data_IF_894985460808
#
_entry.id   IF_894985460808
#
_cell.length_a   1.000
_cell.length_b   1.000
_cell.length_c   1.000
_cell.angle_alpha   90.00
_cell.angle_beta   90.00
_cell.angle_gamma   90.00
#
_symmetry.space_group_name_H-M   'P 1'
#
loop_
_entity.id
_entity.type
_entity.pdbx_description
1 polymer ?
#
# COMPACT_ATOMS: atom_id res chain seq x y z
N UNK A 1 6.93 5.69 -20.86
CA UNK A 1 6.73 6.55 -19.14
C UNK A 1 6.46 5.93 -18.64
N UNK A 2 6.46 5.96 -17.08
CA UNK A 2 5.95 5.01 -16.12
C UNK A 2 5.32 5.70 -15.27
N UNK A 3 3.91 4.87 -15.10
CA UNK A 3 2.55 5.01 -14.26
C UNK A 3 2.55 4.05 -13.19
N UNK A 4 2.72 4.47 -11.96
CA UNK A 4 1.83 4.19 -10.93
C UNK A 4 -0.30 4.05 -10.67
N UNK A 5 -0.61 3.01 -11.07
CA UNK A 5 -1.80 2.54 -10.77
C UNK A 5 -2.08 1.90 -9.79
N UNK A 6 -3.74 1.66 -9.55
CA UNK A 6 -4.39 0.83 -8.60
C UNK A 6 -4.55 -0.63 -9.07
N UNK A 7 -4.33 -2.18 -8.37
CA UNK A 7 -4.80 -2.73 -9.15
C UNK A 7 -6.21 -3.37 -8.88
N UNK A 8 -6.94 -4.17 -9.93
CA UNK A 8 -8.86 -3.93 -10.11
C UNK A 8 -9.19 -4.84 -8.62
N UNK A 9 -8.83 -5.64 -8.27
CA UNK A 9 -9.20 -6.19 -6.74
C UNK A 9 -8.71 -6.17 -5.82
N UNK A 10 -8.96 -4.69 -4.98
CA UNK A 10 -8.54 -4.84 -3.92
C UNK A 10 -9.60 -4.49 -2.72
N UNK A 11 -9.30 -5.83 -1.79
CA UNK A 11 -10.10 -5.53 -0.82
C UNK A 11 -11.04 -4.62 -0.01
N UNK A 12 -12.42 -4.52 -0.42
CA UNK A 12 -12.96 -3.57 0.42
C UNK A 12 -12.22 -2.90 1.95
N UNK A 13 -11.90 -3.55 2.30
CA UNK A 13 -11.21 -2.98 3.93
C UNK A 13 -10.10 -2.09 3.60
N UNK A 14 -9.54 -2.24 2.74
CA UNK A 14 -7.88 -1.26 2.16
C UNK A 14 -8.37 -0.15 0.97
N UNK A 15 -9.94 -0.31 0.64
CA UNK A 15 -10.36 0.27 -0.80
C UNK A 15 -9.09 1.96 -0.74
N UNK A 16 -10.78 2.48 0.17
CA UNK A 16 -10.88 4.04 0.75
C UNK A 16 -9.47 4.44 0.57
N UNK A 17 -8.25 3.75 1.39
CA UNK A 17 -7.06 4.26 1.60
C UNK A 17 -5.98 4.12 0.73
N UNK A 18 -6.43 2.95 -0.05
CA UNK A 18 -5.66 3.12 -1.32
C UNK A 18 -6.05 3.92 -2.66
N UNK A 19 -7.54 4.50 -2.78
CA UNK A 19 -7.81 5.69 -3.34
C UNK A 19 -7.84 6.90 -3.03
N UNK A 20 -7.57 6.93 -1.54
CA UNK A 20 -7.13 8.30 -0.97
C UNK A 20 -5.14 8.40 -0.53
N UNK A 21 -4.41 7.51 -1.24
CA UNK A 21 -2.98 7.30 -1.67
C UNK A 21 -3.10 7.95 -3.13
N UNK A 22 -3.87 7.11 -4.22
CA UNK A 22 -3.73 7.57 -5.26
C UNK A 22 -4.45 8.79 -5.93
N UNK A 23 -5.37 9.04 -5.14
CA UNK A 23 -5.85 10.79 -5.10
C UNK A 23 -4.94 11.66 -4.98
N UNK A 24 -4.33 11.23 -3.98
CA UNK A 24 -3.19 12.14 -3.70
C UNK A 24 -1.89 12.20 -4.12
N UNK A 25 -1.39 11.13 -4.88
CA UNK A 25 -0.23 11.06 -5.62
C UNK A 25 -0.44 11.36 -7.08
N UNK A 26 -2.07 11.35 -7.39
CA UNK A 26 -2.11 12.39 -8.69
C UNK A 26 -2.58 13.68 -8.78
N UNK A 27 -2.76 14.24 -7.32
CA UNK A 27 -3.16 15.62 -7.24
C UNK A 27 -1.74 16.64 -7.27
N UNK A 28 -0.36 15.67 -7.38
CA UNK A 28 0.71 15.89 -7.12
C UNK A 28 1.47 15.74 -8.55
N UNK A 29 0.51 15.26 -9.26
CA UNK A 29 1.59 14.41 -10.38
C UNK A 29 2.74 14.06 -10.27
N UNK A 30 2.29 12.93 -9.06
CA UNK A 30 3.86 11.89 -8.85
C UNK A 30 3.27 10.44 -9.01
N UNK A 31 1.93 10.53 -9.91
CA UNK A 31 1.60 9.13 -10.57
C UNK A 31 2.30 8.90 -11.17
N UNK A 32 2.97 9.55 -12.24
CA UNK A 32 4.11 9.08 -13.46
C UNK A 32 5.26 9.53 -13.78
N UNK A 33 6.08 9.13 -14.13
CA UNK A 33 7.55 9.73 -14.30
C UNK A 33 8.31 8.66 -15.39
N UNK A 34 9.14 9.25 -15.89
CA UNK A 34 10.38 8.27 -16.79
C UNK A 34 11.72 7.65 -15.94
N UNK A 35 11.36 7.29 -15.05
CA UNK A 35 12.39 6.98 -13.94
C UNK A 35 10.94 5.71 -12.89
N UNK A 36 11.35 4.22 -13.16
CA UNK A 36 10.18 3.57 -12.32
C UNK A 36 10.27 4.00 -10.56
N UNK A 37 12.01 3.80 -10.86
CA UNK A 37 12.24 3.95 -9.28
C UNK A 37 11.61 5.23 -8.39
N UNK A 38 11.79 6.08 -9.13
CA UNK A 38 11.09 7.41 -8.06
C UNK A 38 9.76 7.37 -8.37
N UNK A 39 8.75 6.77 -9.19
CA UNK A 39 7.42 6.41 -8.59
C UNK A 39 7.20 5.36 -7.41
N UNK A 40 8.38 4.34 -7.28
CA UNK A 40 8.10 3.61 -6.15
C UNK A 40 8.24 3.93 -4.96
N UNK A 41 9.34 5.21 -5.39
CA UNK A 41 9.70 6.13 -3.80
C UNK A 41 8.45 6.86 -3.77
N UNK A 42 7.68 7.73 -4.28
CA UNK A 42 7.02 8.72 -4.43
C UNK A 42 5.94 7.63 -3.31
N UNK A 43 5.64 6.42 -3.95
CA UNK A 43 4.40 5.93 -3.26
C UNK A 43 5.19 5.06 -1.96
N UNK A 44 5.87 4.76 -1.86
CA UNK A 44 6.54 4.66 -0.29
C UNK A 44 6.31 5.51 0.51
N UNK A 45 6.93 7.19 0.28
CA UNK A 45 6.65 7.96 1.01
C UNK A 45 4.58 8.43 1.22
N UNK A 46 4.18 7.95 0.38
CA UNK A 46 2.60 8.83 0.31
C UNK A 46 1.90 7.77 1.29
N UNK A 47 2.06 6.50 0.99
CA UNK A 47 2.10 5.37 2.15
C UNK A 47 2.42 5.92 3.22
N UNK A 48 3.59 6.02 3.55
CA UNK A 48 4.30 6.50 4.68
C UNK A 48 3.29 7.35 6.09
N UNK A 49 3.69 8.70 4.70
CA UNK A 49 2.46 9.73 5.64
C UNK A 49 0.76 8.89 6.09
N UNK A 50 0.48 8.19 5.05
CA UNK A 50 -0.86 8.45 5.15
C UNK A 50 -0.73 7.67 6.69
N UNK A 51 -0.09 6.18 6.60
CA UNK A 51 0.29 5.46 7.32
C UNK A 51 0.74 6.01 9.21
N UNK A 52 1.30 7.48 8.73
CA UNK A 52 1.56 7.88 10.30
C UNK A 52 0.26 8.98 10.84
N UNK A 53 -0.76 9.16 9.74
CA UNK A 53 -1.75 9.78 9.95
C UNK A 53 -3.32 8.91 10.62
N UNK A 54 -3.08 7.16 10.40
CA UNK A 54 -3.96 7.08 10.52
C UNK A 54 -3.95 6.49 12.23
N UNK A 55 -5.49 6.48 13.37
CA UNK A 55 -5.19 5.74 14.68
C UNK A 55 -4.94 4.52 14.45
N UNK A 56 -4.14 3.51 15.57
CA UNK A 56 -4.36 2.43 15.84
C UNK A 56 -5.24 1.36 15.83
N UNK A 57 -6.64 2.46 16.53
CA UNK A 57 -7.67 1.60 16.37
C UNK A 57 -8.33 1.21 14.70
N UNK A 58 -7.96 2.48 13.97
CA UNK A 58 -8.79 2.12 12.72
C UNK A 58 -7.71 0.97 12.06
N UNK A 59 -6.33 0.83 12.22
CA UNK A 59 -5.55 -0.05 11.53
C UNK A 59 -5.93 -1.39 12.19
N UNK A 60 -6.15 -1.26 13.27
CA UNK A 60 -6.65 -2.84 13.87
C UNK A 60 -8.10 -3.60 13.21
N UNK A 61 -8.99 -2.44 13.22
CA UNK A 61 -10.30 -2.80 12.48
C UNK A 61 -10.07 -3.29 11.16
N UNK A 62 -9.13 -2.61 9.83
CA UNK A 62 -9.14 -2.58 8.81
C UNK A 62 -8.22 -4.46 8.63
N UNK A 63 -7.67 -4.60 9.72
CA UNK A 63 -7.16 -5.68 9.46
C UNK A 63 -8.04 -7.06 9.84
N UNK A 64 -8.83 -6.49 11.01
CA UNK A 64 -9.73 -7.69 11.16
C UNK A 64 -10.58 -7.44 10.31
N UNK A 65 -10.68 -6.78 9.55
CA UNK A 65 -12.15 -6.67 8.29
C UNK A 65 -11.35 -7.69 7.51
N UNK A 66 -10.08 -7.44 6.65
CA UNK A 66 -9.12 -7.90 6.19
C UNK A 66 -8.87 -9.41 6.30
N UNK A 67 -9.24 -9.78 7.18
CA UNK A 67 -8.38 -11.15 8.03
C UNK A 67 -7.34 -11.14 8.02
N UNK A 68 -6.88 -11.73 9.86
CA UNK A 68 -5.50 -11.33 10.05
C UNK A 68 -4.67 -12.85 9.50
N UNK A 69 -5.68 -13.81 9.95
CA UNK A 69 -4.95 -15.12 9.18
C UNK A 69 -4.35 -14.75 7.54
N UNK A 70 -5.18 -14.55 6.80
CA UNK A 70 -4.84 -13.86 5.23
C UNK A 70 -4.40 -12.96 4.88
N UNK A 71 -3.80 -11.49 6.21
CA UNK A 71 -3.26 -11.21 5.91
C UNK A 71 -1.57 -11.21 6.58
N UNK A 72 -1.42 -12.52 7.26
CA UNK A 72 -0.52 -13.13 7.82
C UNK A 72 0.26 -13.72 6.51
N UNK A 73 -0.75 -14.68 6.23
CA UNK A 73 -0.56 -15.66 4.97
C UNK A 73 0.07 -15.01 3.77
N UNK A 74 -0.78 -13.82 3.69
CA UNK A 74 -0.29 -12.85 2.43
C UNK A 74 1.17 -12.42 2.61
N UNK A 75 1.44 -11.82 3.38
CA UNK A 75 3.03 -10.97 4.23
C UNK A 75 3.83 -12.36 3.87
N UNK A 76 3.41 -13.72 4.67
CA UNK A 76 4.72 -14.75 4.64
C UNK A 76 5.01 -15.29 3.10
N UNK A 77 4.02 -15.24 2.49
CA UNK A 77 4.02 -15.47 1.00
C UNK A 77 5.57 -14.65 0.11
N UNK A 78 5.18 -13.42 0.47
CA UNK A 78 6.50 -12.40 0.19
C UNK A 78 7.47 -12.04 0.75
N UNK A 79 7.91 -11.91 2.16
CA UNK A 79 8.57 -11.24 2.32
C UNK A 79 9.21 -12.49 3.74
N UNK A 80 8.37 -13.44 4.40
CA UNK A 80 8.46 -14.42 5.16
C UNK A 80 8.24 -13.37 6.59
N UNK A 81 7.26 -14.56 7.42
CA UNK A 81 6.88 -13.66 8.99
C UNK A 81 7.93 -13.78 9.53
N UNK A 82 9.13 -14.10 9.70
CA UNK A 82 10.17 -13.48 10.93
C UNK A 82 10.86 -12.07 10.48
N UNK A 83 10.61 -11.54 9.38
CA UNK A 83 10.84 -10.84 8.97
C UNK A 83 9.80 -9.22 9.36
N UNK A 84 8.70 -9.54 9.85
CA UNK A 84 7.79 -8.04 10.43
C UNK A 84 8.35 -7.72 11.80
N UNK A 85 8.03 -6.41 11.55
CA UNK A 85 8.26 -5.82 12.77
C UNK A 85 7.25 -6.22 14.26
N UNK A 86 7.42 -6.60 15.04
CA UNK A 86 6.85 -7.16 16.34
C UNK A 86 5.90 -5.93 16.83
N UNK A 87 6.56 -5.48 16.86
CA UNK A 87 6.30 -3.44 18.13
C UNK A 87 4.93 -3.09 17.03
N UNK A 88 5.09 -2.94 15.36
CA UNK A 88 4.23 -2.79 14.67
C UNK A 88 3.61 -3.78 13.66
N UNK A 89 3.15 -4.80 14.52
CA UNK A 89 2.78 -6.05 14.01
C UNK A 89 1.33 -5.55 12.50
N UNK A 90 0.46 -4.91 13.22
CA UNK A 90 -0.76 -5.02 12.24
C UNK A 90 -0.56 -3.26 11.01
N UNK A 91 0.20 -2.62 11.54
CA UNK A 91 0.58 -1.72 10.41
C UNK A 91 1.59 -2.17 9.61
N UNK A 92 2.31 -3.01 9.90
CA UNK A 92 3.06 -3.48 9.07
C UNK A 92 2.85 -4.76 7.87
N UNK A 93 1.37 -5.44 8.13
CA UNK A 93 0.16 -5.93 7.56
C UNK A 93 -0.40 -5.10 6.29
N UNK A 94 -0.56 -4.25 7.39
CA UNK A 94 -1.55 -3.20 6.43
C UNK A 94 -0.95 -2.41 5.33
N UNK A 95 0.56 -1.65 5.93
CA UNK A 95 1.19 -1.22 4.69
C UNK A 95 2.15 -1.85 3.44
N UNK A 96 1.88 -3.24 3.99
CA UNK A 96 1.95 -4.50 2.82
C UNK A 96 1.31 -4.69 2.45
N UNK A 97 -0.22 -4.93 2.56
CA UNK A 97 -1.49 -4.90 1.77
C UNK A 97 -1.73 -3.55 0.76
N UNK A 98 -1.64 -2.85 1.59
CA UNK A 98 -1.49 -1.51 0.60
C UNK A 98 -0.81 -1.09 -0.38
N UNK A 99 0.77 -1.75 0.01
CA UNK A 99 1.39 -1.58 -1.11
C UNK A 99 1.59 -2.52 -2.67
N UNK A 100 0.71 -3.54 -2.33
CA UNK A 100 0.55 -4.54 -2.91
C UNK A 100 -0.43 -4.44 -3.70
N UNK A 101 -1.50 -3.17 -3.32
CA UNK A 101 -2.79 -2.73 -4.07
C UNK A 101 -2.33 -1.81 -5.35
N UNK A 102 -1.18 -2.01 -5.50
CA UNK A 102 -0.72 -0.55 -6.56
C UNK A 102 0.43 -1.53 -7.35
N UNK A 103 0.22 -1.01 -8.56
CA UNK A 103 1.75 -1.33 -9.76
C UNK A 103 2.32 -0.42 -10.64
N UNK A 104 3.57 -0.59 -10.72
CA UNK A 104 4.00 0.64 -11.53
C UNK A 104 4.32 -0.11 -13.37
N UNK A 105 3.05 0.40 -14.20
CA UNK A 105 3.19 0.11 -15.49
C UNK A 105 4.18 0.90 -16.35
N UNK A 106 4.68 0.20 -17.74
CA UNK A 106 5.10 1.15 -18.68
C UNK A 106 4.26 1.72 -19.84
N UNK A 107 3.60 3.18 -19.81
CA UNK A 107 3.04 3.46 -20.80
C UNK A 107 3.56 3.85 -22.44
N UNK A 108 3.19 3.18 -23.27
CA UNK A 108 4.13 3.83 -24.31
C UNK A 108 2.46 4.57 -25.01
N UNK A 109 3.13 5.64 -25.50
CA UNK A 109 2.15 6.04 -26.12
C UNK A 109 2.27 6.53 -27.69
#
# INVERSE_FOLDING_TARGET
MYECVMVDNIHESIYDICESIYDNMCYCDCNFNNDNITIIQDLLNFIEDRMGTISKYDINNMIVWYGIDNAVTEYNNYYGISNIDVNDFTKSLLTFLILLSFKVEYINH
#
